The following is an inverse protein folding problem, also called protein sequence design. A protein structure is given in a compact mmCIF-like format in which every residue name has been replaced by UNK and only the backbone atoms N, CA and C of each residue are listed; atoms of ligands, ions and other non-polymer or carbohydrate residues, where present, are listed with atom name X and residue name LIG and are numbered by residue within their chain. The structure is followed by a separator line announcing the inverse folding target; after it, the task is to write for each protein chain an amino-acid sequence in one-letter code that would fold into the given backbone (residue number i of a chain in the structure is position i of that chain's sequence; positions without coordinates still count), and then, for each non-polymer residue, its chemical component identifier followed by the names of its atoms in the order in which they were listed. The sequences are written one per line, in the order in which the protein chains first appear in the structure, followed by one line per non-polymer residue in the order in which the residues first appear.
data_IF_782163172735
#
_entry.id   IF_782163172735
#
_cell.length_a   1.000
_cell.length_b   1.000
_cell.length_c   1.000
_cell.angle_alpha   90.00
_cell.angle_beta   90.00
_cell.angle_gamma   90.00
#
_symmetry.space_group_name_H-M   'P 1'
#
loop_
_entity.id
_entity.type
_entity.pdbx_description
1 polymer ?
#
# COMPACT_ATOMS: atom_id res chain seq x y z
N UNK A 1 5.69 -15.23 7.59
CA UNK A 1 5.31 -14.67 8.52
C UNK A 1 3.85 -13.86 9.15
N UNK A 2 4.11 -13.24 10.46
CA UNK A 2 2.57 -13.07 10.86
C UNK A 2 1.85 -12.19 10.02
N UNK A 3 0.82 -12.17 9.58
CA UNK A 3 0.26 -11.38 8.97
C UNK A 3 -1.18 -11.84 8.90
N UNK A 4 -1.90 -10.12 9.44
CA UNK A 4 -3.59 -10.03 9.87
C UNK A 4 -4.26 -9.46 8.96
N UNK A 5 -5.61 -9.50 8.86
CA UNK A 5 -6.74 -9.32 7.99
C UNK A 5 -7.70 -9.23 8.28
N UNK A 6 -7.98 -7.76 7.98
CA UNK A 6 -9.73 -7.12 8.24
C UNK A 6 -10.43 -7.59 7.00
N UNK A 7 -11.62 -8.56 6.99
CA UNK A 7 -12.34 -9.00 6.19
C UNK A 7 -13.95 -7.94 6.36
N UNK A 8 -14.11 -6.98 5.20
CA UNK A 8 -15.23 -6.01 5.27
C UNK A 8 -16.30 -6.54 4.54
N UNK A 9 -16.63 -8.14 4.37
CA UNK A 9 -17.94 -8.58 3.67
C UNK A 9 -18.28 -10.07 3.85
N UNK A 10 -19.43 -10.16 4.42
CA UNK A 10 -19.60 -11.81 4.21
C UNK A 10 -19.84 -12.46 3.53
N UNK A 11 -20.21 -11.82 2.06
CA UNK A 11 -20.41 -12.57 1.00
C UNK A 11 -18.80 -13.07 0.67
N UNK A 12 -19.25 -14.16 0.53
CA UNK A 12 -17.90 -15.13 0.19
C UNK A 12 -17.70 -15.48 -1.36
N UNK A 13 -19.44 -15.39 -2.45
CA UNK A 13 -19.57 -15.73 -3.45
C UNK A 13 -18.57 -15.04 -4.17
N UNK A 14 -17.85 -13.17 -4.26
CA UNK A 14 -17.39 -12.80 -4.67
C UNK A 14 -16.23 -12.58 -4.83
N UNK A 15 -15.59 -12.41 -5.92
CA UNK A 15 -14.24 -12.60 -6.06
C UNK A 15 -13.22 -12.27 -4.93
N UNK A 16 -12.32 -12.37 -4.22
CA UNK A 16 -11.16 -12.16 -3.14
C UNK A 16 -10.64 -11.06 -3.76
N UNK A 17 -10.89 -9.20 -3.12
CA UNK A 17 -9.51 -8.64 -2.97
C UNK A 17 -8.96 -8.44 -1.87
N UNK A 18 -7.59 -8.33 -2.02
CA UNK A 18 -6.59 -7.79 -1.55
C UNK A 18 -5.73 -6.54 -1.63
N UNK A 19 -6.04 -5.98 -0.44
CA UNK A 19 -5.08 -4.61 -0.23
C UNK A 19 -4.39 -4.29 0.55
N UNK A 20 -3.22 -4.20 0.23
CA UNK A 20 -2.39 -3.92 0.90
C UNK A 20 -1.63 -2.07 1.23
N UNK A 21 -1.09 -2.05 2.71
CA UNK A 21 -0.79 -0.60 2.75
C UNK A 21 0.52 -0.50 2.60
N UNK A 22 0.99 0.74 2.84
CA UNK A 22 2.10 1.35 2.52
C UNK A 22 3.19 1.21 4.01
N UNK A 23 4.25 1.63 4.01
CA UNK A 23 5.06 1.62 5.27
C UNK A 23 4.51 2.62 6.40
N UNK A 24 4.96 2.11 7.81
CA UNK A 24 4.25 2.68 8.58
C UNK A 24 2.28 2.96 8.48
N UNK A 25 1.79 2.65 7.72
CA UNK A 25 0.40 2.86 7.74
C UNK A 25 -0.31 0.75 8.31
N UNK A 26 -1.47 1.09 8.43
CA UNK A 26 -2.02 -0.22 8.65
C UNK A 26 -3.61 -0.63 7.50
N UNK A 27 -4.37 -1.43 7.41
CA UNK A 27 -5.22 -2.08 6.37
C UNK A 27 -6.72 -1.15 6.57
N UNK A 28 -6.57 -0.22 7.74
CA UNK A 28 -7.64 0.85 7.68
C UNK A 28 -7.53 1.76 6.88
N UNK A 29 -6.33 2.23 6.36
CA UNK A 29 -6.19 3.24 5.40
C UNK A 29 -7.14 3.06 4.20
N UNK A 30 -7.53 1.79 4.09
CA UNK A 30 -8.50 1.48 2.74
C UNK A 30 -9.85 2.12 3.34
N UNK A 31 -10.64 2.48 4.10
CA UNK A 31 -11.80 1.99 4.78
C UNK A 31 -12.69 2.95 3.95
N UNK A 32 -12.10 4.41 3.63
CA UNK A 32 -12.81 5.37 2.42
C UNK A 32 -13.43 4.39 1.40
N UNK A 33 -12.37 3.21 0.78
CA UNK A 33 -13.16 2.63 -0.27
C UNK A 33 -13.55 1.86 -0.20
N UNK A 34 -13.49 0.90 0.90
CA UNK A 34 -14.58 -0.29 1.06
C UNK A 34 -16.01 -0.03 0.68
N UNK A 35 -16.61 0.53 0.76
CA UNK A 35 -18.29 0.76 0.83
C UNK A 35 -18.53 0.78 -0.79
N UNK A 36 -17.53 1.18 -1.71
CA UNK A 36 -17.71 0.96 -3.23
C UNK A 36 -17.04 -0.67 -3.41
N UNK A 37 -15.92 -0.82 -2.66
CA UNK A 37 -15.39 -2.45 -2.99
C UNK A 37 -16.02 -3.17 -2.99
N UNK A 38 -17.06 -3.62 -1.57
CA UNK A 38 -17.70 -4.83 -1.11
C UNK A 38 -18.81 -4.91 -2.27
N UNK A 39 -19.44 -3.84 -3.12
CA UNK A 39 -20.54 -4.28 -4.27
C UNK A 39 -20.01 -5.18 -5.06
N UNK A 40 -18.65 -5.20 -5.70
CA UNK A 40 -18.04 -6.38 -6.39
C UNK A 40 -17.20 -7.30 -5.92
N UNK A 41 -16.51 -7.07 -4.40
CA UNK A 41 -15.48 -7.68 -4.26
C UNK A 41 -15.75 -8.50 -2.73
N UNK A 42 -15.38 -9.79 -2.15
CA UNK A 42 -14.77 -9.57 -0.72
C UNK A 42 -13.60 -8.90 -0.50
N UNK A 43 -13.24 -8.21 0.22
CA UNK A 43 -12.64 -7.63 0.48
C UNK A 43 -11.72 -7.53 1.79
N UNK A 44 -10.46 -7.80 2.13
CA UNK A 44 -9.58 -7.96 2.47
C UNK A 44 -8.17 -7.32 2.55
N UNK A 45 -8.15 -6.40 3.45
CA UNK A 45 -7.46 -5.38 4.16
C UNK A 45 -6.08 -6.03 5.39
N UNK A 46 -4.77 -6.40 4.59
CA UNK A 46 -3.84 -6.39 5.23
C UNK A 46 -3.54 -5.72 6.49
N UNK A 47 -3.06 -6.56 7.10
CA UNK A 47 -2.09 -6.16 8.41
C UNK A 47 -0.70 -6.44 8.11
N UNK A 48 0.14 -5.69 7.48
CA UNK A 48 1.97 -6.47 7.50
C UNK A 48 2.57 -6.43 8.74
N UNK A 49 3.23 -7.33 9.36
CA UNK A 49 4.32 -7.44 10.09
C UNK A 49 4.65 -6.62 11.04
N UNK A 50 4.10 -6.33 12.49
CA UNK A 50 4.47 -4.97 13.11
C UNK A 50 3.55 -3.80 12.65
N UNK A 51 2.95 -4.05 11.85
CA UNK A 51 1.53 -2.85 11.57
C UNK A 51 0.19 -3.86 12.05
N UNK A 52 -0.60 -2.64 12.66
CA UNK A 52 -2.27 -2.42 12.89
C UNK A 52 -2.38 -3.92 14.14
N UNK A 53 -3.16 -4.56 13.50
CA UNK A 53 -3.41 -5.58 14.51
C UNK A 53 -2.24 -6.61 14.22
N UNK A 54 -1.40 -6.78 13.43
CA UNK A 54 -0.49 -7.54 13.30
C UNK A 54 0.84 -7.90 14.02
N UNK A 55 1.05 -8.97 14.69
CA UNK A 55 2.35 -9.10 15.65
C UNK A 55 3.70 -8.98 14.78
N UNK A 56 4.94 -8.62 15.48
CA UNK A 56 6.02 -8.52 14.76
C UNK A 56 6.85 -9.53 15.52
N UNK A 57 7.35 -10.49 13.89
CA UNK A 57 8.76 -11.15 14.97
C UNK A 57 10.28 -10.69 14.68
N UNK A 58 10.90 -10.78 15.13
CA UNK A 58 12.55 -10.52 14.91
C UNK A 58 13.58 -11.01 14.12
N UNK A 59 13.01 -12.17 13.93
CA UNK A 59 13.80 -13.28 13.40
C UNK A 59 13.51 -13.63 11.73
N UNK A 60 12.63 -12.60 11.21
CA UNK A 60 12.05 -12.64 9.50
C UNK A 60 12.54 -11.45 9.01
N UNK A 61 13.15 -11.84 7.38
CA UNK A 61 13.56 -10.93 6.43
C UNK A 61 12.02 -10.11 6.35
N UNK A 62 12.25 -8.92 6.05
CA UNK A 62 10.98 -8.23 5.48
C UNK A 62 11.26 -7.36 4.60
N UNK A 63 11.80 -8.32 3.70
CA UNK A 63 11.87 -7.24 2.25
C UNK A 63 10.84 -7.44 1.31
N UNK A 64 10.25 -6.82 0.50
CA UNK A 64 9.27 -6.65 -0.25
C UNK A 64 8.73 -8.36 -0.64
N UNK A 65 9.30 -9.26 -1.82
CA UNK A 65 9.55 -10.14 -1.88
C UNK A 65 8.97 -11.48 -0.72
N UNK A 66 9.71 -11.53 0.56
CA UNK A 66 9.26 -12.15 1.56
C UNK A 66 8.36 -11.55 2.22
N UNK A 67 7.70 -10.69 2.11
CA UNK A 67 6.35 -10.09 2.63
C UNK A 67 5.72 -10.33 1.14
N UNK A 68 5.25 -10.60 0.78
CA UNK A 68 4.90 -11.34 -0.46
C UNK A 68 4.27 -12.41 -0.22
N UNK A 69 5.66 -13.24 -0.30
CA UNK A 69 5.08 -14.89 0.25
C UNK A 69 4.45 -14.62 1.03
N UNK A 70 4.62 -14.15 2.30
CA UNK A 70 3.85 -14.25 3.64
C UNK A 70 2.49 -14.16 3.55
N UNK A 71 2.21 -13.40 2.85
CA UNK A 71 0.52 -12.82 2.34
C UNK A 71 0.07 -13.45 1.67
N UNK A 72 0.55 -14.02 0.74
CA UNK A 72 0.65 -15.21 -0.23
C UNK A 72 -0.50 -16.82 0.69
N UNK A 73 0.97 -17.08 1.31
CA UNK A 73 0.53 -18.15 2.32
C UNK A 73 -0.94 -18.23 2.68
N UNK A 74 -0.16 -16.98 3.50
CA UNK A 74 -1.42 -16.45 4.19
C UNK A 74 -3.01 -16.69 3.90
N UNK A 75 -3.12 -15.90 2.45
CA UNK A 75 -4.45 -16.06 2.17
C UNK A 75 -5.00 -17.40 1.41
N UNK A 76 -3.99 -18.26 0.54
CA UNK A 76 -4.08 -19.38 0.04
C UNK A 76 -4.37 -20.54 1.26
N UNK A 77 -3.05 -20.45 2.33
CA UNK A 77 -3.80 -21.91 3.35
C UNK A 77 -4.15 -21.44 4.04
N UNK A 78 -4.09 -20.15 5.01
CA UNK A 78 -5.23 -19.87 6.18
C UNK A 78 -6.39 -19.69 6.04
N UNK A 79 -6.45 -18.74 5.12
CA UNK A 79 -7.78 -18.11 4.41
C UNK A 79 -8.58 -19.09 3.45
N UNK A 80 -7.94 -20.23 2.64
CA UNK A 80 -8.62 -20.79 2.18
C UNK A 80 -8.65 -20.09 -0.02
N UNK A 81 -8.11 -18.55 0.33
CA UNK A 81 -8.58 -18.22 -0.83
C UNK A 81 -7.72 -18.68 -1.88
N UNK A 82 -8.03 -19.35 -3.25
CA UNK A 82 -7.84 -19.87 -4.36
C UNK A 82 -7.12 -18.44 -5.25
N UNK A 83 -8.05 -17.84 -5.32
CA UNK A 83 -7.41 -16.81 -6.52
C UNK A 83 -7.66 -14.93 -5.77
N UNK A 84 -7.28 -14.50 -5.99
CA UNK A 84 -6.99 -13.52 -6.17
C UNK A 84 -7.06 -11.72 -6.80
N UNK A 85 -7.48 -10.61 -6.75
CA UNK A 85 -7.10 -9.52 -7.09
C UNK A 85 -6.35 -8.94 -6.24
N UNK A 86 -5.64 -7.95 -6.46
CA UNK A 86 -4.69 -7.69 -5.26
C UNK A 86 -4.70 -6.16 -5.41
N UNK A 87 -4.33 -4.95 -4.60
CA UNK A 87 -4.48 -3.96 -4.63
C UNK A 87 -3.36 -3.13 -3.76
N UNK A 88 -2.32 -2.53 -4.14
CA UNK A 88 -1.45 -1.85 -3.07
C UNK A 88 -1.06 -0.57 -2.80
N UNK A 89 -0.56 0.35 -1.59
CA UNK A 89 0.30 1.64 -2.27
C UNK A 89 1.26 1.38 -1.51
N UNK A 90 2.30 2.18 -2.30
CA UNK A 90 3.62 2.93 -1.87
C UNK A 90 4.18 1.32 -1.36
N UNK A 91 5.04 1.24 -0.44
CA UNK A 91 5.64 -0.06 -0.39
C UNK A 91 4.61 -1.54 -0.50
N UNK A 92 3.14 -1.21 -0.06
CA UNK A 92 2.20 -2.30 -0.61
C UNK A 92 2.11 -2.48 -1.85
N UNK A 93 2.28 -1.91 -2.96
CA UNK A 93 2.15 -1.57 -4.22
C UNK A 93 3.47 -2.38 -4.94
N UNK A 94 4.41 -2.38 -4.12
CA UNK A 94 5.88 -3.26 -4.31
C UNK A 94 5.49 -4.64 -4.17
N UNK A 95 4.97 -4.90 -3.20
CA UNK A 95 4.67 -6.44 -2.76
C UNK A 95 3.86 -6.75 -3.22
N UNK A 96 2.64 -6.40 -3.48
CA UNK A 96 1.70 -6.76 -4.63
C UNK A 96 2.58 -6.98 -5.98
N UNK A 97 2.97 -6.09 -6.50
CA UNK A 97 3.89 -7.17 -7.48
C UNK A 97 4.67 -8.04 -7.46
N UNK A 98 5.35 -8.08 -6.70
CA UNK A 98 6.32 -9.49 -5.68
C UNK A 98 5.01 -10.62 -5.47
N UNK A 99 3.74 -10.12 -5.30
CA UNK A 99 2.81 -11.18 -5.13
C UNK A 99 2.52 -11.49 -6.41
N UNK A 100 2.10 -11.15 -7.31
CA UNK A 100 1.88 -11.15 -9.01
C UNK A 100 3.42 -11.99 -9.17
N UNK A 101 4.45 -12.05 -8.82
CA UNK A 101 5.52 -13.01 -9.60
C UNK A 101 6.16 -13.82 -8.66
N UNK A 102 6.00 -14.18 -7.11
CA UNK A 102 5.65 -15.26 -6.47
C UNK A 102 4.50 -16.16 -6.41
N UNK A 103 3.01 -15.93 -6.92
CA UNK A 103 2.64 -16.60 -6.97
C UNK A 103 1.41 -16.43 -7.62
N UNK A 104 2.01 -16.43 -9.49
CA UNK A 104 1.12 -16.02 -10.95
C UNK A 104 -0.41 -16.58 -10.89
N UNK A 105 -0.87 -17.99 -10.53
CA UNK A 105 -1.40 -18.86 -10.55
C UNK A 105 -2.96 -18.60 -8.86
N UNK A 106 -2.05 -17.64 -8.01
CA UNK A 106 -3.43 -17.02 -7.62
C UNK A 106 -3.65 -15.67 -7.45
N UNK A 107 -2.54 -15.23 -7.98
CA UNK A 107 -2.75 -13.46 -8.39
C UNK A 107 -3.36 -13.14 -9.93
N UNK A 108 -4.70 -13.20 -9.78
CA UNK A 108 -5.43 -12.59 -11.27
C UNK A 108 -5.06 -11.44 -11.81
N UNK A 109 -5.05 -10.50 -10.81
CA UNK A 109 -4.58 -8.81 -11.16
C UNK A 109 -4.12 -7.73 -10.13
N UNK A 110 -3.46 -7.23 -10.51
CA UNK A 110 -2.65 -6.13 -9.41
C UNK A 110 -2.97 -4.83 -9.86
N UNK A 111 -3.24 -3.85 -9.03
CA UNK A 111 -2.96 -2.25 -9.01
C UNK A 111 -2.64 -1.93 -8.41
N UNK A 112 -0.82 -1.63 -8.60
CA UNK A 112 -0.15 -0.93 -7.83
C UNK A 112 -0.04 0.53 -8.36
N UNK A 113 -0.79 1.35 -6.54
CA UNK A 113 -0.82 2.71 -6.66
C UNK A 113 0.24 3.36 -6.10
N UNK A 114 0.94 3.85 -6.48
CA UNK A 114 2.20 4.77 -6.26
C UNK A 114 2.92 3.68 -5.78
N UNK A 115 4.11 2.63 -6.72
CA UNK A 115 4.47 1.35 -5.89
C UNK A 115 5.97 2.08 -6.00
N UNK A 116 6.40 1.60 -4.56
CA UNK A 116 8.30 1.61 -4.49
C UNK A 116 8.33 0.66 -4.84
N UNK A 117 9.90 0.56 -5.51
CA UNK A 117 10.81 -0.46 -5.99
C UNK A 117 10.52 0.32 -7.81
N UNK A 118 9.94 0.88 -8.13
CA UNK A 118 10.21 1.00 -9.42
C UNK A 118 10.99 2.59 -10.29
N UNK A 119 12.75 2.14 -9.16
CA UNK A 119 13.28 2.86 -9.54
C UNK A 119 14.55 2.46 -10.43
N UNK A 120 15.42 3.10 -11.32
CA UNK A 120 16.78 2.46 -12.14
C UNK A 120 17.41 2.07 -11.37
N UNK A 121 18.14 3.04 -9.94
CA UNK A 121 18.92 3.37 -9.12
C UNK A 121 18.40 3.63 -7.93
N UNK A 122 18.83 3.05 -6.85
CA UNK A 122 18.12 3.34 -5.40
C UNK A 122 19.38 3.52 -4.41
N UNK A 123 20.60 3.98 -4.43
CA UNK A 123 21.79 3.86 -3.26
C UNK A 123 20.90 4.13 -2.21
N UNK A 124 21.66 3.46 -0.71
CA UNK A 124 20.60 3.07 0.53
C UNK A 124 20.98 4.16 0.85
N UNK A 125 20.16 4.72 1.48
CA UNK A 125 19.80 6.02 2.26
C UNK A 125 19.97 5.26 3.62
N UNK A 126 20.51 6.33 4.96
CA UNK A 126 20.74 6.52 6.28
C UNK A 126 19.72 6.59 6.63
N UNK A 127 18.40 6.70 6.03
CA UNK A 127 16.73 7.39 7.15
C UNK A 127 16.10 7.12 5.94
N UNK A 128 14.95 6.75 6.50
CA UNK A 128 13.94 6.60 5.88
C UNK A 128 13.25 7.68 5.55
N UNK A 129 12.81 7.78 3.95
CA UNK A 129 12.05 9.20 3.87
C UNK A 129 11.11 10.29 4.62
N UNK A 130 10.18 9.06 5.41
CA UNK A 130 8.90 9.52 6.36
C UNK A 130 9.95 9.56 7.76
N UNK A 131 10.58 9.28 7.93
CA UNK A 131 11.41 9.53 9.84
C UNK A 131 10.87 10.86 10.76
N UNK A 132 10.65 12.18 9.60
CA UNK A 132 9.92 13.26 10.65
C UNK A 132 8.61 12.95 10.76
N UNK A 133 7.63 12.47 10.14
CA UNK A 133 6.11 11.99 9.93
C UNK A 133 6.27 11.30 11.02
N UNK A 134 7.05 9.88 11.31
CA UNK A 134 7.07 9.37 12.39
C UNK A 134 7.62 9.91 13.80
N UNK A 135 7.93 10.46 13.83
CA UNK A 135 8.38 11.01 14.74
C UNK A 135 7.12 12.21 15.71
N UNK A 136 6.80 12.61 14.74
CA UNK A 136 5.50 13.83 14.74
C UNK A 136 4.34 12.82 15.13
N UNK A 137 4.49 11.92 14.14
CA UNK A 137 3.35 10.73 14.63
C UNK A 137 3.22 9.98 16.53
N UNK A 138 4.51 9.82 16.62
CA UNK A 138 4.97 9.58 18.26
C UNK A 138 4.83 10.12 19.26
N UNK A 139 4.91 11.64 19.14
CA UNK A 139 4.89 12.30 19.68
C UNK A 139 2.92 13.00 19.93
N UNK A 140 2.60 13.46 19.06
CA UNK A 140 1.19 13.63 18.38
C UNK A 140 0.26 12.90 18.85
N UNK A 141 -0.14 11.44 18.78
CA UNK A 141 -0.84 10.18 19.18
C UNK A 141 -1.47 10.23 20.53
N UNK A 142 -0.76 11.25 21.75
CA UNK A 142 -0.85 11.34 23.01
C UNK A 142 -2.12 12.86 23.04
N UNK A 143 -1.98 13.23 22.00
CA UNK A 143 -2.67 14.40 22.36
C UNK A 143 -3.84 15.33 21.02
N UNK A 144 -3.91 13.69 20.07
CA UNK A 144 -4.48 14.23 18.99
C UNK A 144 -5.90 15.23 18.92
N UNK A 145 -6.48 15.23 19.23
CA UNK A 145 -7.58 16.10 19.10
C UNK A 145 -6.90 17.78 19.31
N UNK A 146 -5.88 17.99 19.65
CA UNK A 146 -5.36 19.29 19.80
C UNK A 146 -4.70 19.35 18.38
N UNK A 147 -3.31 18.67 18.10
CA UNK A 147 -2.88 18.47 16.95
C UNK A 147 -3.51 18.35 16.24
N UNK A 148 -4.65 17.83 15.44
CA UNK A 148 -5.36 17.79 14.18
C UNK A 148 -6.32 19.27 14.38
N UNK A 149 -5.94 20.65 15.67
CA UNK A 149 -6.66 21.34 15.02
C UNK A 149 -5.41 22.64 14.74
N UNK A 150 -4.54 21.90 14.57
CA UNK A 150 -3.19 23.00 14.72
C UNK A 150 -2.59 22.65 12.76
N UNK A 151 -3.32 23.72 12.37
CA UNK A 151 -2.61 23.61 10.35
C UNK A 151 -0.95 23.18 10.28
N UNK A 152 0.15 23.43 10.92
CA UNK A 152 1.18 23.36 10.69
C UNK A 152 1.46 21.75 10.54
N UNK A 153 0.98 21.32 12.04
CA UNK A 153 1.35 20.00 12.27
C UNK A 153 0.33 18.87 11.68
N UNK A 154 -0.70 19.43 10.84
CA UNK A 154 -1.12 18.12 9.93
C UNK A 154 -0.32 18.64 8.50
N UNK A 155 -0.31 19.96 8.34
CA UNK A 155 1.05 20.23 6.78
C UNK A 155 1.98 19.47 6.74
N UNK A 156 2.59 19.46 8.34
CA UNK A 156 4.13 18.48 8.12
C UNK A 156 3.73 16.93 7.88
N UNK A 157 2.59 16.33 8.66
CA UNK A 157 2.48 14.73 8.27
C UNK A 157 1.45 14.84 7.16
N UNK A 158 0.71 15.32 6.01
CA UNK A 158 0.27 15.29 5.14
C UNK A 158 0.15 15.72 4.03
N UNK A 159 0.77 17.03 3.99
CA UNK A 159 1.13 17.57 2.69
C UNK A 159 1.69 17.38 1.80
N UNK A 160 2.77 16.49 1.71
CA UNK A 160 3.21 15.57 0.78
C UNK A 160 2.74 14.39 0.10
N UNK A 161 1.90 14.03 0.85
CA UNK A 161 1.24 12.57 0.60
C UNK A 161 -0.04 12.90 0.01
N UNK A 162 -0.84 13.99 0.69
CA UNK A 162 -2.15 14.30 -0.59
C UNK A 162 -2.22 15.44 -0.18
N UNK A 163 -3.22 16.18 -1.52
CA UNK A 163 -4.14 17.63 -1.49
C UNK A 163 -4.44 18.04 -0.71
N UNK A 164 -5.46 16.99 -0.53
CA UNK A 164 -6.72 17.24 0.61
C UNK A 164 -6.15 16.98 1.63
N UNK A 165 -5.20 17.51 2.61
CA UNK A 165 -4.44 17.17 3.32
C UNK A 165 -5.57 18.25 4.20
N UNK A 166 -6.10 19.24 4.57
CA UNK A 166 -7.04 20.24 4.95
C UNK A 166 -8.50 19.56 5.21
N UNK A 167 -8.56 19.09 4.44
CA UNK A 167 -9.93 18.23 4.38
C UNK A 167 -10.39 17.26 4.80
N UNK A 168 -8.84 16.25 5.15
CA UNK A 168 -8.68 14.88 6.00
C UNK A 168 -9.30 15.50 7.07
N UNK A 169 -10.46 13.96 7.39
CA UNK A 169 -11.50 13.96 8.79
C UNK A 169 -10.24 13.68 9.97
N UNK A 170 -10.80 14.17 11.31
CA UNK A 170 -10.14 14.00 12.43
C UNK A 170 -10.39 12.10 12.93
N UNK A 171 -11.13 11.20 12.27
CA UNK A 171 -10.92 10.12 11.91
C UNK A 171 -9.94 10.04 11.39
N UNK A 172 -9.70 9.99 10.08
CA UNK A 172 -8.46 9.14 9.08
C UNK A 172 -7.23 10.01 9.88
N UNK A 173 -6.96 11.12 10.37
CA UNK A 173 -5.78 11.70 10.99
C UNK A 173 -5.13 11.23 11.81
N UNK A 174 -6.56 10.77 13.04
CA UNK A 174 -6.41 9.86 13.94
C UNK A 174 -5.57 8.10 13.88
N UNK A 175 -6.35 8.01 12.89
CA UNK A 175 -6.05 6.05 12.43
C UNK A 175 -4.67 6.08 11.59
N UNK A 176 -4.17 7.16 10.46
CA UNK A 176 -3.11 7.17 10.21
C UNK A 176 -1.74 7.18 11.21
N UNK A 177 -2.23 8.53 12.28
CA UNK A 177 -1.32 8.58 13.35
C UNK A 177 -1.12 7.86 14.13
N UNK A 178 -1.97 6.66 14.62
CA UNK A 178 -1.64 5.56 15.66
C UNK A 178 -1.23 4.57 15.13
N UNK A 179 -1.60 4.23 13.44
CA UNK A 179 -0.73 3.35 13.38
C UNK A 179 0.83 3.46 12.68
N UNK A 180 1.07 5.28 11.87
CA UNK A 180 2.66 5.14 12.03
C UNK A 180 3.13 5.25 13.32
N UNK A 181 2.53 5.86 14.53
CA UNK A 181 3.27 5.69 15.69
C UNK A 181 3.58 4.59 16.11
N UNK A 182 2.65 3.07 16.67
CA UNK A 182 3.02 1.83 17.09
C UNK A 182 2.98 1.43 15.80
N UNK A 183 3.82 1.34 14.42
CA UNK A 183 4.45 0.50 13.67
C UNK A 183 5.46 -0.08 14.33
N UNK A 184 5.74 -1.29 14.37
CA UNK A 184 6.98 -1.87 15.03
C UNK A 184 7.85 -2.31 14.19
N UNK A 185 6.95 -2.71 12.95
CA UNK A 185 7.82 -3.25 11.71
C UNK A 185 8.34 -2.03 10.68
N UNK A 186 7.80 -0.63 11.01
CA UNK A 186 8.79 0.44 10.36
C UNK A 186 9.89 0.28 10.13
N UNK A 187 10.98 -0.04 11.21
CA UNK A 187 12.71 -0.09 10.46
C UNK A 187 12.85 -1.40 10.37
N UNK A 188 11.77 -2.63 10.31
CA UNK A 188 12.54 -3.52 10.44
C UNK A 188 12.06 -3.80 8.47
N UNK A 189 11.49 -3.29 7.93
CA UNK A 189 11.01 -3.08 6.27
C UNK A 189 11.49 -2.07 5.89
N UNK A 190 11.79 -1.06 6.61
CA UNK A 190 12.37 0.30 5.69
C UNK A 190 14.27 -0.80 5.26
N UNK A 191 14.80 -1.55 6.45
CA UNK A 191 15.72 -2.06 6.16
C UNK A 191 15.68 -3.38 4.75
N UNK A 192 14.62 -3.36 4.84
CA UNK A 192 14.35 -5.17 4.23
C UNK A 192 13.76 -4.73 2.72
N UNK A 193 13.57 -2.99 2.06
CA UNK A 193 13.42 -2.40 1.13
C UNK A 193 14.62 -1.46 0.74
N UNK A 194 15.52 -0.94 1.77
CA UNK A 194 16.14 0.08 1.19
C UNK A 194 17.54 -0.43 0.29
N UNK A 195 18.18 0.22 -0.52
CA UNK A 195 18.93 -0.03 -1.70
C UNK A 195 18.73 -1.30 -2.40
N UNK A 196 17.19 -2.07 -2.09
CA UNK A 196 16.84 -2.54 -3.04
C UNK A 196 15.58 -2.02 -4.23
N UNK A 197 15.39 -2.86 -5.56
CA UNK A 197 14.50 -2.01 -6.81
C UNK A 197 13.86 -3.82 -6.80
N UNK A 198 12.14 -3.49 -7.09
CA UNK A 198 11.63 -4.54 -7.56
C UNK A 198 12.58 -4.59 -9.20
N UNK A 199 12.81 -6.60 -9.20
CA UNK A 199 13.49 -7.37 -10.54
C UNK A 199 12.67 -8.48 -10.31
N UNK A 200 11.49 -8.60 -10.12
CA UNK A 200 11.24 -9.86 -10.70
C UNK A 200 10.11 -10.44 -11.65
N UNK A 201 9.86 -11.18 -12.24
CA UNK A 201 9.42 -11.47 -13.63
C UNK A 201 8.03 -11.47 -13.10
N UNK A 202 6.74 -10.88 -13.52
CA UNK A 202 5.67 -11.25 -13.38
C UNK A 202 4.94 -11.46 -15.15
N UNK A 203 4.14 -12.88 -14.74
CA UNK A 203 3.55 -13.64 -16.55
C UNK A 203 2.84 -12.60 -16.94
N UNK A 204 2.12 -12.42 -18.32
CA UNK A 204 1.69 -11.82 -18.90
C UNK A 204 0.59 -12.07 -18.85
N UNK A 205 -0.12 -13.14 -17.98
CA UNK A 205 -1.54 -13.82 -17.86
C UNK A 205 -2.32 -13.05 -16.48
N UNK A 206 -1.00 -12.75 -15.59
CA UNK A 206 -1.41 -11.41 -14.70
C UNK A 206 -1.81 -10.00 -14.85
N UNK A 207 -2.93 -9.22 -15.17
CA UNK A 207 -3.13 -8.00 -15.50
C UNK A 207 -2.76 -6.93 -14.62
N UNK A 208 -1.87 -6.20 -14.93
CA UNK A 208 -0.85 -5.20 -14.50
C UNK A 208 -1.81 -3.70 -14.50
N UNK A 209 -1.84 -2.58 -13.31
CA UNK A 209 -2.11 -1.51 -13.33
C UNK A 209 -1.05 -0.83 -12.28
N UNK A 210 0.03 -0.11 -12.92
CA UNK A 210 0.43 1.03 -12.36
C UNK A 210 0.40 1.98 -12.22
N UNK A 211 -0.05 2.48 -11.12
CA UNK A 211 -1.13 4.56 -11.22
C UNK A 211 0.16 5.23 -10.18
N UNK A 212 0.56 6.64 -10.63
CA UNK A 212 1.18 7.08 -9.85
C UNK A 212 0.18 8.70 -10.24
N UNK A 213 0.09 9.35 -9.35
CA UNK A 213 0.21 10.86 -9.22
C UNK A 213 0.93 11.91 -9.97
N UNK A 214 0.79 12.67 -10.59
CA UNK A 214 1.81 13.50 -11.40
C UNK A 214 2.42 14.29 -10.28
N UNK A 215 1.78 14.82 -9.32
CA UNK A 215 2.94 15.50 -7.96
C UNK A 215 2.99 15.15 -6.80
N UNK A 216 3.54 13.15 -6.97
CA UNK A 216 4.01 12.60 -5.87
C UNK A 216 5.44 13.14 -5.50
N UNK A 217 5.53 13.85 -3.76
CA UNK A 217 6.79 14.35 -3.72
C UNK A 217 6.94 12.81 -2.75
N UNK A 218 7.03 12.24 -2.72
CA UNK A 218 7.31 10.61 -1.95
C UNK A 218 8.29 10.00 -2.78
N UNK A 219 7.51 9.75 -4.11
CA UNK A 219 8.15 9.14 -4.99
C UNK A 219 7.93 9.83 -6.50
N UNK A 220 8.67 10.59 -6.38
CA UNK A 220 8.54 11.67 -7.69
C UNK A 220 9.35 11.17 -9.28
N UNK A 221 8.55 11.82 -10.45
CA UNK A 221 8.95 11.07 -11.86
C UNK A 221 10.44 10.53 -11.70
N UNK A 222 11.15 12.25 -11.65
CA UNK A 222 12.98 11.42 -12.06
C UNK A 222 13.08 10.44 -11.12
N UNK A 223 13.07 9.71 -9.99
CA UNK A 223 13.83 9.01 -9.67
C UNK A 223 13.36 7.82 -8.79
N UNK A 224 12.14 7.86 -9.05
CA UNK A 224 10.92 6.97 -8.69
C UNK A 224 10.16 5.88 -9.03
N UNK A 225 9.80 6.79 -10.84
CA UNK A 225 9.02 6.19 -11.73
C UNK A 225 9.40 5.60 -12.71
N UNK A 226 10.40 4.72 -13.10
CA UNK A 226 11.57 3.61 -13.98
C UNK A 226 10.28 3.23 -14.56
N UNK A 227 9.86 3.23 -15.89
CA UNK A 227 8.81 2.24 -16.69
C UNK A 227 9.65 1.37 -16.92
N UNK A 228 10.76 0.94 -17.02
CA UNK A 228 11.29 -0.41 -17.78
C UNK A 228 11.97 -1.15 -16.29
N UNK A 229 11.75 -0.94 -15.46
CA UNK A 229 11.43 -1.48 -13.68
C UNK A 229 10.36 -2.33 -13.80
N UNK A 230 9.33 -1.57 -14.26
CA UNK A 230 8.36 -2.40 -13.71
C UNK A 230 7.84 -3.23 -14.90
N UNK A 231 7.01 -4.27 -15.19
CA UNK A 231 6.22 -5.07 -16.07
C UNK A 231 6.00 -4.68 -17.10
N UNK A 232 6.81 -4.96 -18.21
CA UNK A 232 6.72 -4.40 -19.62
C UNK A 232 4.95 -4.63 -20.04
N UNK A 233 4.07 -5.37 -19.93
CA UNK A 233 2.92 -5.86 -19.89
C UNK A 233 2.11 -4.63 -18.92
N UNK A 234 2.65 -3.73 -18.04
CA UNK A 234 1.77 -3.08 -16.83
C UNK A 234 0.95 -1.80 -17.85
N UNK A 235 0.01 -1.34 -17.80
CA UNK A 235 -1.12 -0.24 -17.81
C UNK A 235 -0.43 0.68 -17.30
N UNK A 236 0.64 1.37 -17.30
CA UNK A 236 0.50 2.69 -16.72
C UNK A 236 -0.13 3.92 -17.03
N UNK A 237 -0.16 4.47 -15.92
CA UNK A 237 -1.55 5.63 -15.59
C UNK A 237 -0.69 6.67 -14.39
N UNK A 238 -0.80 7.90 -15.00
CA UNK A 238 -0.45 8.78 -14.62
C UNK A 238 -1.63 10.00 -14.18
N UNK A 239 -2.10 10.03 -12.94
CA UNK A 239 -3.15 10.98 -12.11
C UNK A 239 -2.75 12.21 -12.27
N UNK A 240 -3.38 13.39 -12.66
CA UNK A 240 -3.12 14.73 -12.73
C UNK A 240 -3.43 15.26 -11.61
N UNK A 241 -3.01 16.08 -10.70
CA UNK A 241 -3.03 17.07 -9.80
C UNK A 241 -3.27 15.85 -8.59
N UNK A 242 -2.67 14.54 -8.77
CA UNK A 242 -2.47 13.67 -7.73
C UNK A 242 -0.95 13.68 -6.60
N UNK A 243 -1.09 13.50 -5.32
CA UNK A 243 0.22 13.12 -4.38
C UNK A 243 0.17 11.78 -4.32
N UNK A 244 0.78 11.30 -3.61
CA UNK A 244 1.37 10.02 -3.31
C UNK A 244 0.13 9.03 -3.08
N UNK A 245 -0.85 9.57 -1.74
CA UNK A 245 -2.11 8.46 -1.56
C UNK A 245 -2.89 8.82 -2.25
N UNK A 246 -3.07 7.76 -3.72
CA UNK A 246 -4.39 8.16 -4.58
C UNK A 246 -5.50 7.95 -3.68
N UNK A 247 -5.98 6.77 -2.97
CA UNK A 247 -7.29 6.91 -2.79
C UNK A 247 -7.65 7.80 -1.92
N UNK A 248 -6.33 9.03 -1.61
CA UNK A 248 -7.14 9.95 -0.20
C UNK A 248 -7.65 11.27 -1.17
N UNK A 249 -6.39 10.95 -2.47
CA UNK A 249 -7.13 12.54 -3.52
C UNK A 249 -8.29 12.17 -4.38
N UNK A 250 -8.60 10.85 -4.38
CA UNK A 250 -9.42 10.47 -5.93
C UNK A 250 -9.77 9.06 -5.34
N UNK A 251 -10.88 9.02 -4.05
CA UNK A 251 -11.32 7.56 -4.10
C UNK A 251 -11.83 6.91 -4.94
N UNK A 252 -12.99 7.17 -5.25
CA UNK A 252 -13.76 6.63 -6.36
C UNK A 252 -13.20 6.40 -7.99
N UNK A 253 -11.87 7.33 -8.39
CA UNK A 253 -11.05 6.83 -9.27
C UNK A 253 -10.18 5.69 -8.72
N UNK A 254 -9.73 5.99 -7.60
CA UNK A 254 -9.20 4.58 -7.26
C UNK A 254 -10.00 2.92 -7.14
N UNK A 255 -11.23 2.71 -6.68
CA UNK A 255 -12.23 1.94 -7.01
C UNK A 255 -12.42 1.34 -8.31
N UNK A 256 -12.64 2.55 -9.37
CA UNK A 256 -12.71 2.30 -11.09
C UNK A 256 -11.52 1.60 -11.10
N UNK A 257 -10.54 2.48 -11.05
CA UNK A 257 -8.99 1.68 -11.64
C UNK A 257 -8.82 -0.11 -10.92
N UNK A 258 -9.29 0.09 -9.75
CA UNK A 258 -9.39 -1.52 -9.26
C UNK A 258 -9.92 -2.03 -9.98
N UNK A 259 -11.49 -1.95 -9.86
CA UNK A 259 -12.59 -2.42 -10.91
C UNK A 259 -11.93 -2.82 -11.85
N UNK A 260 -11.78 -1.96 -12.97
CA UNK A 260 -10.92 -2.12 -14.46
C UNK A 260 -10.05 -2.90 -14.27
N UNK A 261 -9.28 -3.04 -13.38
CA UNK A 261 -7.66 -3.48 -13.91
C UNK A 261 -8.29 -5.24 -13.67
N UNK A 262 -9.18 -5.57 -12.47
CA UNK A 262 -9.90 -6.69 -12.38
C UNK A 262 -10.64 -7.33 -13.60
N UNK A 263 -11.16 -6.68 -14.08
CA UNK A 263 -12.05 -6.59 -15.47
C UNK A 263 -11.37 -7.56 -16.64
N UNK A 264 -10.03 -6.86 -16.83
CA UNK A 264 -8.76 -7.58 -17.38
C UNK A 264 -8.87 -9.09 -17.76
N UNK A 265 -8.72 -9.51 -16.01
CA UNK A 265 -8.39 -11.01 -16.17
C UNK A 265 -9.60 -12.09 -15.75
N UNK A 266 -10.72 -11.25 -15.96
CA UNK A 266 -11.86 -12.19 -16.16
C UNK A 266 -12.29 -12.73 -17.88
#
# INVERSE_FOLDING_TARGET
MPVSSHRYTQDLNKPALVLVHGLGSAGNIWKSLVPQLIESFTVYAIDLPGHGDAPLRDDEEMDPRSLAQSIVDYMVNDMGIKTMHVAGNSLGGWIALEMAAVAPDNVLSVTALAPAGLWYEQPPRKFPPSLDARILAKISQHFMKTAYRIPALKAIGYKKITHLWRELSFESCRDSVIAMARSKGYMPMWHGANGRRFESVVPERVKLSVVFGDEDLTLPEEIAQEKSVAPSHSRWIVVDNCAHVIMWNYPTLTVELIKKTALMAS
#
